data_IF_241396690549
#
_entry.id   IF_241396690549
#
_cell.length_a   1.000
_cell.length_b   1.000
_cell.length_c   1.000
_cell.angle_alpha   90.00
_cell.angle_beta   90.00
_cell.angle_gamma   90.00
#
_symmetry.space_group_name_H-M   'P 1'
#
loop_
_entity.id
_entity.type
_entity.pdbx_description
1 polymer ?
#
# COMPACT_ATOMS: atom_id res chain seq x y z
N UNK A 1 20.53 -26.33 -6.02
CA UNK A 1 19.43 -25.84 -6.86
C UNK A 1 18.24 -26.25 -6.97
N UNK A 2 17.88 -25.82 -6.06
CA UNK A 2 16.04 -26.43 -5.91
C UNK A 2 15.27 -25.42 -6.94
N UNK A 3 14.94 -26.14 -7.77
CA UNK A 3 13.64 -25.93 -8.61
C UNK A 3 12.62 -25.95 -8.31
N UNK A 4 12.22 -25.17 -7.59
CA UNK A 4 10.77 -24.96 -7.81
C UNK A 4 9.55 -24.97 -8.90
N UNK A 5 8.68 -25.99 -8.98
CA UNK A 5 7.99 -25.95 -9.97
C UNK A 5 6.86 -25.23 -9.72
N UNK A 6 5.69 -24.98 -10.87
CA UNK A 6 5.21 -24.23 -10.73
C UNK A 6 3.30 -24.51 -9.65
N UNK A 7 3.71 -25.38 -8.80
CA UNK A 7 2.85 -26.28 -7.94
C UNK A 7 3.49 -25.05 -6.48
N UNK A 8 4.39 -24.46 -6.79
CA UNK A 8 5.14 -23.69 -5.53
C UNK A 8 4.67 -22.55 -5.99
N UNK A 9 4.30 -22.17 -6.91
CA UNK A 9 4.47 -20.42 -7.14
C UNK A 9 3.53 -19.15 -6.38
N UNK A 10 2.24 -20.09 -6.29
CA UNK A 10 1.22 -19.41 -4.90
C UNK A 10 2.16 -19.38 -3.40
N UNK A 11 2.74 -20.10 -3.04
CA UNK A 11 3.71 -20.56 -1.59
C UNK A 11 4.76 -19.35 -1.70
N UNK A 12 5.56 -19.05 -2.71
CA UNK A 12 6.71 -18.32 -2.99
C UNK A 12 6.42 -17.24 -3.32
N UNK A 13 5.19 -16.96 -3.81
CA UNK A 13 4.65 -15.75 -3.58
C UNK A 13 4.16 -14.65 -2.53
N UNK A 14 3.58 -15.40 -1.90
CA UNK A 14 3.25 -15.58 -0.28
C UNK A 14 4.23 -15.22 0.69
N UNK A 15 5.58 -15.92 0.39
CA UNK A 15 6.49 -16.03 1.41
C UNK A 15 7.51 -14.50 0.61
N UNK A 16 7.44 -14.82 -0.20
CA UNK A 16 8.31 -13.41 -1.10
C UNK A 16 7.63 -11.90 -0.56
N UNK A 17 6.32 -11.56 -0.54
CA UNK A 17 5.54 -10.62 -0.78
C UNK A 17 5.50 -10.53 1.20
N UNK A 18 5.50 -11.82 2.04
CA UNK A 18 5.55 -11.94 3.40
C UNK A 18 6.91 -11.40 3.98
N UNK A 19 8.24 -11.22 3.35
CA UNK A 19 9.72 -11.01 3.79
C UNK A 19 9.51 -9.01 3.83
N UNK A 20 9.03 -8.70 2.79
CA UNK A 20 8.85 -7.39 2.47
C UNK A 20 7.99 -6.73 3.70
N UNK A 21 6.34 -7.56 3.78
CA UNK A 21 4.96 -6.88 4.61
C UNK A 21 5.12 -7.10 5.85
N UNK A 22 5.86 -8.52 6.54
CA UNK A 22 5.73 -8.54 7.52
C UNK A 22 6.71 -7.88 8.68
N UNK A 23 7.78 -7.51 7.99
CA UNK A 23 8.90 -6.44 8.33
C UNK A 23 8.19 -4.96 8.65
N UNK A 24 7.34 -4.73 7.65
CA UNK A 24 6.75 -3.71 7.61
C UNK A 24 5.73 -3.12 8.39
N UNK A 25 5.11 -4.37 8.67
CA UNK A 25 3.93 -4.31 9.58
C UNK A 25 4.41 -3.86 10.62
N UNK A 26 5.41 -4.70 11.36
CA UNK A 26 6.35 -4.99 12.84
C UNK A 26 6.32 -3.12 12.91
N UNK A 27 7.04 -2.65 11.87
CA UNK A 27 7.74 -1.52 12.01
C UNK A 27 6.41 -0.29 12.11
N UNK A 28 5.37 -0.62 11.25
CA UNK A 28 4.21 0.51 11.78
C UNK A 28 3.75 0.15 12.97
N UNK A 29 3.73 -0.97 13.06
CA UNK A 29 2.63 -0.89 14.64
C UNK A 29 3.75 -0.20 15.91
N UNK A 30 5.17 -0.26 15.41
CA UNK A 30 6.11 -0.02 16.73
C UNK A 30 6.21 1.32 16.44
N UNK A 31 5.94 2.09 15.20
CA UNK A 31 5.79 3.19 15.39
C UNK A 31 4.52 4.35 15.38
N UNK A 32 3.21 3.57 15.31
CA UNK A 32 2.17 3.47 15.74
C UNK A 32 1.92 3.70 17.47
N UNK A 33 2.32 2.37 18.11
CA UNK A 33 2.68 2.83 19.53
C UNK A 33 3.39 3.36 20.16
N UNK A 34 4.36 4.34 19.26
CA UNK A 34 4.81 4.78 20.40
C UNK A 34 4.94 6.48 19.39
N UNK A 35 3.91 6.76 18.68
CA UNK A 35 3.35 8.01 18.15
C UNK A 35 2.36 8.55 19.63
N UNK A 36 1.57 7.22 19.57
CA UNK A 36 0.57 7.64 21.18
C UNK A 36 0.96 7.18 22.38
N UNK A 37 2.26 6.90 22.18
CA UNK A 37 3.03 6.31 23.63
C UNK A 37 2.14 5.62 24.56
N UNK A 38 1.67 4.93 23.64
CA UNK A 38 1.08 3.60 24.39
C UNK A 38 0.91 2.02 23.21
N UNK A 39 1.64 1.17 24.05
CA UNK A 39 1.48 0.01 23.23
C UNK A 39 0.59 -0.93 23.87
N UNK A 40 -0.60 -0.92 24.29
CA UNK A 40 -1.32 -1.91 25.07
C UNK A 40 -1.98 -2.22 23.53
N UNK A 41 -1.71 -1.82 22.45
CA UNK A 41 -2.80 -2.35 21.18
C UNK A 41 -1.46 -2.65 19.95
N UNK A 42 -0.85 -3.01 20.55
CA UNK A 42 0.31 -3.43 20.26
C UNK A 42 0.20 -5.12 19.68
N UNK A 43 0.22 -5.53 18.57
CA UNK A 43 -0.60 -6.46 17.98
C UNK A 43 1.01 -7.91 18.37
N UNK A 44 1.35 -7.85 19.26
CA UNK A 44 2.33 -8.82 19.89
C UNK A 44 2.55 -10.26 19.29
N UNK A 45 1.20 -10.60 19.60
CA UNK A 45 0.99 -12.29 19.75
C UNK A 45 0.55 -12.17 18.02
N UNK A 46 -0.21 -11.75 17.35
CA UNK A 46 -0.38 -11.87 16.32
C UNK A 46 0.87 -11.88 15.08
N UNK A 47 1.72 -10.73 15.26
CA UNK A 47 2.61 -10.50 14.39
C UNK A 47 3.92 -12.63 14.95
N UNK A 48 3.35 -12.12 16.17
CA UNK A 48 4.84 -13.66 16.59
C UNK A 48 4.44 -15.07 16.19
N UNK A 49 2.62 -15.13 16.43
CA UNK A 49 2.22 -15.84 15.16
C UNK A 49 2.55 -15.82 13.73
N UNK A 50 2.26 -14.87 13.32
CA UNK A 50 3.02 -14.43 11.52
C UNK A 50 4.13 -15.17 11.32
N UNK A 51 5.24 -14.33 12.37
CA UNK A 51 6.61 -14.50 12.22
C UNK A 51 6.27 -16.50 12.80
N UNK A 52 6.24 -17.12 13.26
CA UNK A 52 6.40 -18.25 13.19
C UNK A 52 5.64 -19.17 12.24
N UNK A 53 4.56 -18.85 11.65
CA UNK A 53 4.43 -19.59 10.19
C UNK A 53 5.14 -19.14 9.17
N UNK A 54 5.65 -17.56 8.71
CA UNK A 54 6.66 -17.93 8.28
C UNK A 54 8.14 -18.22 7.60
N UNK A 55 8.75 -18.15 9.52
CA UNK A 55 10.07 -19.10 9.38
C UNK A 55 9.47 -20.74 9.34
N UNK A 56 8.48 -21.17 9.44
CA UNK A 56 7.80 -22.47 9.40
C UNK A 56 8.70 -23.29 8.63
N UNK A 57 8.61 -23.26 7.73
CA UNK A 57 8.53 -23.90 6.11
C UNK A 57 10.29 -23.47 6.05
N UNK A 58 11.58 -24.25 6.76
CA UNK A 58 12.95 -24.02 6.55
C UNK A 58 13.29 -24.60 5.59
N UNK A 59 12.66 -26.10 5.83
CA UNK A 59 13.42 -27.18 4.40
C UNK A 59 12.44 -28.05 4.49
N UNK A 60 12.62 -28.53 2.96
CA UNK A 60 12.61 -29.36 2.31
C UNK A 60 10.77 -29.65 1.73
N UNK A 61 10.75 -28.92 0.38
CA UNK A 61 9.52 -29.04 -0.26
C UNK A 61 9.56 -30.42 -0.61
N UNK A 62 8.56 -31.10 -0.55
CA UNK A 62 8.07 -32.24 -0.28
C UNK A 62 8.21 -33.49 -1.46
N UNK A 63 9.25 -33.21 -2.84
CA UNK A 63 9.47 -34.13 -2.87
C UNK A 63 8.39 -34.89 -3.87
N UNK A 64 8.57 -36.26 -4.13
CA UNK A 64 7.42 -37.03 -4.66
C UNK A 64 6.33 -37.71 -3.97
N UNK A 65 5.74 -37.50 -4.00
CA UNK A 65 4.57 -37.50 -2.89
C UNK A 65 4.05 -36.37 -2.01
N UNK A 66 4.63 -34.99 -1.69
CA UNK A 66 5.19 -34.37 -1.10
C UNK A 66 4.05 -32.80 -0.77
N UNK A 67 3.02 -33.10 -1.67
CA UNK A 67 1.99 -32.49 -2.10
C UNK A 67 1.00 -32.10 -0.41
N UNK A 68 0.90 -32.77 0.22
CA UNK A 68 0.84 -32.46 1.75
C UNK A 68 1.33 -31.86 2.31
N UNK A 69 2.61 -31.51 2.42
CA UNK A 69 3.79 -30.91 2.76
C UNK A 69 3.73 -29.45 2.06
N UNK A 70 3.74 -29.35 0.76
CA UNK A 70 3.87 -27.95 0.12
C UNK A 70 2.71 -27.28 -0.16
N UNK A 71 1.23 -28.21 0.87
CA UNK A 71 0.04 -27.43 0.82
C UNK A 71 0.04 -26.78 2.04
N UNK A 72 0.28 -27.47 3.52
CA UNK A 72 1.04 -26.82 4.11
C UNK A 72 1.69 -25.43 4.96
N UNK A 73 3.27 -25.34 3.60
CA UNK A 73 4.03 -24.47 3.70
C UNK A 73 3.19 -23.50 2.87
N UNK A 74 2.29 -23.81 2.36
CA UNK A 74 1.69 -22.41 1.16
C UNK A 74 0.42 -22.02 2.42
N UNK A 75 -0.25 -22.47 2.95
CA UNK A 75 -0.73 -22.43 4.00
C UNK A 75 -0.07 -21.19 5.14
N UNK A 76 0.75 -21.76 5.38
CA UNK A 76 1.54 -21.05 6.57
C UNK A 76 2.22 -20.03 6.01
N UNK A 77 2.59 -19.73 4.88
CA UNK A 77 2.94 -18.20 3.92
C UNK A 77 1.99 -17.55 3.90
N UNK A 78 0.94 -18.17 3.26
CA UNK A 78 -0.55 -17.13 3.10
C UNK A 78 -1.16 -16.45 4.54
N UNK A 79 -1.09 -17.51 5.44
CA UNK A 79 -1.45 -16.84 6.84
C UNK A 79 -0.93 -15.57 7.17
N UNK A 80 0.69 -15.69 6.95
CA UNK A 80 1.74 -15.07 7.86
C UNK A 80 1.96 -13.90 6.36
N UNK A 81 1.06 -13.89 5.67
CA UNK A 81 1.05 -12.61 4.42
C UNK A 81 -0.45 -12.18 4.91
N UNK A 82 -1.33 -12.67 5.38
CA UNK A 82 -2.49 -12.03 5.45
C UNK A 82 -2.32 -11.35 6.94
N UNK A 83 -2.17 -11.91 7.76
CA UNK A 83 -1.93 -11.43 9.40
C UNK A 83 -0.86 -10.20 8.87
N UNK A 84 0.22 -9.93 8.27
CA UNK A 84 0.75 -8.80 7.81
C UNK A 84 0.07 -7.73 7.29
N UNK A 85 -0.88 -8.20 6.12
CA UNK A 85 -1.94 -6.96 5.66
C UNK A 85 -2.83 -6.40 6.50
N UNK A 86 -3.23 -7.35 6.86
CA UNK A 86 -4.40 -6.73 8.14
C UNK A 86 -3.75 -5.76 8.94
N UNK A 87 -2.30 -5.98 9.72
CA UNK A 87 -1.56 -5.40 10.73
C UNK A 87 -1.49 -3.94 9.89
N UNK A 88 -1.02 -4.16 8.85
CA UNK A 88 -0.50 -2.75 8.01
C UNK A 88 -1.82 -2.06 7.83
N UNK A 89 -2.90 -2.46 7.06
CA UNK A 89 -3.90 -1.39 7.26
C UNK A 89 -4.68 -0.65 8.08
N UNK A 90 -4.63 -2.12 8.99
CA UNK A 90 -5.15 -1.33 10.85
C UNK A 90 -4.11 -0.53 11.41
N UNK A 91 -3.30 -0.34 11.12
CA UNK A 91 -2.04 0.99 11.97
C UNK A 91 -1.67 1.52 10.39
N UNK A 92 -2.07 1.60 9.14
CA UNK A 92 -2.46 2.72 8.29
C UNK A 92 -3.26 3.54 8.43
N UNK A 93 -4.18 2.79 8.85
CA UNK A 93 -5.38 3.94 9.21
C UNK A 93 -6.02 4.44 10.84
N UNK A 94 -5.36 3.86 11.47
CA UNK A 94 -5.45 4.96 12.98
C UNK A 94 -4.14 5.83 12.32
N UNK A 95 -2.27 5.37 12.02
CA UNK A 95 -1.73 7.07 11.67
C UNK A 95 -2.45 7.70 10.99
N UNK A 96 -3.11 7.69 9.73
CA UNK A 96 -3.89 8.50 9.23
C UNK A 96 -4.75 8.92 9.60
N UNK A 97 -5.44 8.77 10.36
CA UNK A 97 -6.57 9.72 11.37
C UNK A 97 -6.32 10.66 12.23
N UNK A 98 -4.86 9.92 12.58
CA UNK A 98 -3.98 10.67 13.93
C UNK A 98 -3.11 11.54 13.10
N UNK A 99 -3.24 12.03 12.38
CA UNK A 99 -2.76 13.13 11.17
C UNK A 99 -3.54 14.40 11.54
N UNK A 100 -2.80 15.67 12.21
CA UNK A 100 -4.25 16.72 11.93
C UNK A 100 -3.89 17.16 10.08
N UNK A 101 -4.96 17.46 9.45
CA UNK A 101 -4.70 17.44 8.00
C UNK A 101 -5.93 18.95 8.26
N UNK A 102 -5.86 19.56 7.14
CA UNK A 102 -6.80 20.35 6.58
C UNK A 102 -7.29 20.14 5.42
N UNK A 103 -8.89 20.09 5.72
CA UNK A 103 -9.84 20.12 5.06
C UNK A 103 -10.10 20.85 3.86
N UNK A 104 -10.27 22.05 4.21
CA UNK A 104 -10.44 23.07 3.19
C UNK A 104 -8.86 23.00 1.95
N UNK A 105 -8.22 22.09 1.96
CA UNK A 105 -7.27 21.52 0.56
C UNK A 105 -7.09 20.76 -0.15
N UNK A 106 -8.30 19.76 0.14
CA UNK A 106 -8.99 18.57 -0.50
C UNK A 106 -8.73 17.57 0.32
N UNK A 107 -9.25 15.91 -0.50
CA UNK A 107 -9.17 14.88 0.49
C UNK A 107 -7.82 14.44 0.83
N UNK A 108 -7.53 14.56 1.95
CA UNK A 108 -6.00 13.92 2.49
C UNK A 108 -5.89 12.45 2.10
N UNK A 109 -4.21 12.73 1.59
CA UNK A 109 -3.65 11.45 1.23
C UNK A 109 -2.44 11.36 2.31
N UNK A 110 -2.58 10.58 2.93
CA UNK A 110 -1.09 10.10 3.96
C UNK A 110 -0.51 9.35 3.52
N UNK A 111 1.34 9.52 3.04
CA UNK A 111 1.49 8.40 3.31
C UNK A 111 3.21 8.23 4.40
N UNK A 112 3.01 7.34 4.49
CA UNK A 112 4.59 6.73 5.97
C UNK A 112 5.27 5.86 5.13
N UNK A 113 6.71 6.31 5.11
CA UNK A 113 7.76 6.02 4.98
C UNK A 113 8.32 5.30 6.18
N UNK A 114 8.56 4.06 6.01
CA UNK A 114 9.00 2.66 7.20
C UNK A 114 10.26 2.74 6.77
N UNK A 115 10.78 3.56 6.01
CA UNK A 115 12.61 3.14 5.82
C UNK A 115 12.81 4.04 6.96
N UNK A 116 14.62 4.00 7.17
CA UNK A 116 15.11 5.10 8.48
C UNK A 116 16.14 6.13 7.18
N UNK A 117 15.50 6.33 5.89
CA UNK A 117 16.22 7.13 5.13
C UNK A 117 15.11 7.95 4.18
N UNK A 118 14.96 9.51 3.75
CA UNK A 118 14.40 10.24 3.03
C UNK A 118 14.01 9.45 1.55
N UNK A 119 12.74 9.70 1.06
CA UNK A 119 12.92 8.74 -0.38
C UNK A 119 11.69 9.70 -0.90
N UNK A 120 11.97 9.82 -2.44
CA UNK A 120 11.14 9.63 -3.52
C UNK A 120 11.05 8.62 -3.97
N UNK A 121 9.38 8.27 -4.21
CA UNK A 121 8.64 7.47 -4.93
C UNK A 121 7.71 7.21 -5.45
N UNK A 122 7.07 6.25 -6.32
CA UNK A 122 5.73 6.15 -7.08
C UNK A 122 4.94 5.91 -6.23
N UNK A 123 3.55 6.38 -5.91
CA UNK A 123 2.77 6.07 -4.99
C UNK A 123 1.48 6.12 -5.69
N UNK A 124 0.32 5.26 -5.23
CA UNK A 124 -0.41 4.91 -5.87
C UNK A 124 -1.51 4.25 -4.70
N UNK A 125 -2.74 4.99 -5.05
CA UNK A 125 -4.32 4.69 -4.19
C UNK A 125 -5.01 4.44 -5.01
N UNK A 126 -6.44 3.81 -5.05
CA UNK A 126 -7.71 3.73 -5.60
C UNK A 126 -8.34 4.73 -4.79
N UNK A 127 -9.68 5.37 -5.85
CA UNK A 127 -10.53 5.92 -5.39
C UNK A 127 -11.93 5.71 -5.92
N UNK A 128 -12.70 5.51 -5.09
CA UNK A 128 -14.34 5.63 -5.58
C UNK A 128 -15.23 6.88 -5.25
N UNK A 129 -15.73 7.35 -6.36
CA UNK A 129 -16.61 8.93 -6.07
C UNK A 129 -17.52 8.04 -6.63
N UNK A 130 -18.74 9.35 -6.04
CA UNK A 130 -20.38 9.09 -6.50
C UNK A 130 -20.28 9.78 -7.64
N UNK A 131 -21.25 9.82 -8.31
CA UNK A 131 -22.01 10.44 -9.63
C UNK A 131 -22.14 12.03 -9.28
N UNK A 132 -21.35 12.41 -10.31
CA UNK A 132 -21.35 14.08 -10.47
C UNK A 132 -20.34 14.91 -9.14
N UNK A 133 -19.65 13.64 -8.66
CA UNK A 133 -18.79 14.22 -8.03
C UNK A 133 -17.13 15.35 -8.11
N UNK A 134 -16.41 14.42 -9.37
CA UNK A 134 -15.54 15.49 -10.52
C UNK A 134 -15.31 14.07 -11.42
N UNK A 135 -15.05 15.66 -12.41
CA UNK A 135 -14.67 14.66 -14.15
C UNK A 135 -12.93 14.87 -13.90
N UNK A 136 -12.64 15.60 -13.19
CA UNK A 136 -10.92 15.75 -12.53
C UNK A 136 -10.01 15.47 -11.41
N UNK A 137 -9.06 14.78 -11.42
CA UNK A 137 -8.62 14.46 -9.98
C UNK A 137 -6.96 15.38 -9.91
N UNK A 138 -6.56 15.86 -9.38
CA UNK A 138 -5.45 16.65 -9.27
C UNK A 138 -4.98 16.33 -7.38
N UNK A 139 -3.18 16.41 -7.53
CA UNK A 139 -2.67 15.82 -6.55
C UNK A 139 -2.06 17.73 -6.13
N UNK A 140 -2.25 17.74 -4.86
CA UNK A 140 -1.39 18.94 -4.44
C UNK A 140 -0.44 18.80 -3.10
N UNK A 141 0.21 19.13 -2.72
CA UNK A 141 0.92 18.97 -1.65
C UNK A 141 0.93 19.23 -0.17
N UNK A 142 1.20 19.76 0.90
CA UNK A 142 0.94 20.48 2.31
C UNK A 142 0.77 21.96 2.13
N UNK A 143 1.54 22.28 0.83
CA UNK A 143 1.77 24.04 0.67
C UNK A 143 0.75 24.23 -1.00
N UNK A 144 0.38 23.51 -1.18
CA UNK A 144 -0.84 23.68 -2.35
C UNK A 144 -0.18 23.50 -3.75
N UNK A 145 1.22 23.25 -3.69
CA UNK A 145 1.47 23.21 -5.31
C UNK A 145 1.27 21.54 -5.25
N UNK A 146 0.95 22.06 -7.13
CA UNK A 146 0.59 20.86 -7.99
C UNK A 146 1.36 19.80 -7.71
N UNK A 147 1.39 18.55 -7.89
CA UNK A 147 1.91 17.40 -7.72
C UNK A 147 1.32 16.71 -9.29
N UNK A 148 2.21 16.53 -10.28
CA UNK A 148 1.82 15.78 -11.66
C UNK A 148 1.37 14.31 -11.14
N UNK A 149 0.10 13.85 -11.66
CA UNK A 149 -0.43 12.73 -11.19
C UNK A 149 -0.88 12.09 -12.35
N UNK A 150 -1.25 10.80 -12.65
CA UNK A 150 -1.96 10.06 -13.88
C UNK A 150 -2.58 9.28 -12.51
N UNK A 151 -4.25 9.11 -13.98
CA UNK A 151 -4.90 7.74 -13.43
C UNK A 151 -4.94 6.67 -14.39
N UNK A 152 -5.22 5.56 -13.84
CA UNK A 152 -5.59 4.43 -14.78
C UNK A 152 -6.91 3.60 -13.99
N UNK A 153 -6.92 2.51 -14.95
CA UNK A 153 -8.19 1.80 -14.11
C UNK A 153 -9.72 2.89 -14.02
N UNK A 154 -9.54 3.62 -14.32
CA UNK A 154 -10.95 5.01 -14.81
C UNK A 154 -11.95 4.05 -15.10
N UNK A 155 -12.96 4.50 -14.19
CA UNK A 155 -14.31 4.28 -14.66
C UNK A 155 -15.26 5.40 -14.95
N UNK A 156 -15.76 5.41 -15.47
CA UNK A 156 -17.06 6.64 -15.60
C UNK A 156 -18.27 6.57 -15.09
N UNK A 157 -19.13 7.34 -14.79
CA UNK A 157 -20.95 7.43 -14.94
C UNK A 157 -21.11 8.10 -16.02
N UNK A 158 -22.26 7.94 -16.35
CA UNK A 158 -23.45 8.04 -17.90
C UNK A 158 -22.93 10.24 -18.16
N UNK A 159 -22.79 10.57 -16.86
CA UNK A 159 -22.08 11.84 -16.66
C UNK A 159 -20.84 12.22 -17.46
N UNK A 160 -19.78 11.51 -17.87
CA UNK A 160 -18.37 11.85 -17.74
C UNK A 160 -17.74 11.89 -16.80
N UNK A 161 -18.90 11.69 -15.00
CA UNK A 161 -17.65 11.73 -13.88
C UNK A 161 -16.89 10.41 -13.59
N UNK A 162 -15.82 10.31 -12.98
CA UNK A 162 -15.59 9.63 -12.25
C UNK A 162 -16.22 8.65 -11.24
N UNK A 163 -16.13 7.36 -11.63
CA UNK A 163 -16.93 6.21 -10.54
C UNK A 163 -16.09 5.75 -9.86
N UNK A 164 -14.71 5.28 -10.76
CA UNK A 164 -13.44 4.54 -9.58
C UNK A 164 -12.21 4.97 -10.93
N UNK A 165 -11.00 5.60 -10.13
CA UNK A 165 -9.77 4.97 -10.84
C UNK A 165 -8.38 4.66 -9.96
N UNK A 166 -7.62 4.76 -10.31
CA UNK A 166 -6.02 4.63 -9.43
C UNK A 166 -5.40 5.44 -9.88
N UNK A 167 -5.43 6.71 -9.23
CA UNK A 167 -4.27 7.34 -8.76
C UNK A 167 -3.00 7.42 -8.53
N UNK A 168 -2.33 7.82 -9.21
CA UNK A 168 -0.27 7.35 -9.45
C UNK A 168 0.10 8.78 -9.61
N UNK A 169 0.98 9.33 -8.62
CA UNK A 169 1.92 10.49 -8.70
C UNK A 169 3.46 9.66 -7.44
N UNK A 170 4.58 10.57 -7.96
CA UNK A 170 5.57 10.66 -7.50
C UNK A 170 5.67 11.31 -5.87
N UNK A 171 5.46 10.81 -4.92
CA UNK A 171 5.64 11.52 -3.62
C UNK A 171 7.03 11.96 -3.55
N UNK A 172 7.52 12.83 -3.38
CA UNK A 172 9.33 13.56 -3.11
C UNK A 172 9.73 13.75 -1.50
N UNK A 173 10.92 13.37 -1.09
CA UNK A 173 11.15 13.58 0.07
C UNK A 173 9.84 13.19 1.21
N UNK A 174 9.63 11.93 1.22
CA UNK A 174 9.13 11.49 2.43
C UNK A 174 9.76 11.39 3.38
N UNK A 175 9.80 11.67 4.64
CA UNK A 175 10.90 11.28 5.54
C UNK A 175 11.03 10.30 6.28
N UNK A 176 12.18 9.87 6.67
CA UNK A 176 12.39 8.94 7.35
C UNK A 176 11.68 8.63 8.49
N UNK A 177 11.17 7.25 8.45
CA UNK A 177 10.33 6.81 9.73
C UNK A 177 9.51 8.01 9.69
N UNK A 178 8.65 8.27 8.67
CA UNK A 178 7.65 9.51 8.96
C UNK A 178 6.69 9.65 8.19
N UNK A 179 5.97 10.65 8.28
CA UNK A 179 4.70 11.38 7.10
C UNK A 179 4.30 12.30 6.40
N UNK A 180 3.88 11.76 5.64
CA UNK A 180 3.80 13.32 4.21
C UNK A 180 2.26 13.06 3.74
N UNK A 181 1.41 14.36 4.17
CA UNK A 181 -0.10 14.53 3.53
C UNK A 181 0.84 15.23 2.44
N UNK A 182 -0.53 14.61 1.17
CA UNK A 182 -1.48 15.42 0.19
C UNK A 182 -2.35 15.41 0.15
N UNK A 183 -3.08 16.31 -1.15
CA UNK A 183 -4.22 16.36 -0.75
C UNK A 183 -4.96 15.79 -2.18
N UNK A 184 -5.65 15.23 -2.79
CA UNK A 184 -6.39 15.13 -3.78
C UNK A 184 -8.00 16.18 -3.72
N UNK A 185 -7.63 16.87 -4.58
CA UNK A 185 -8.55 17.82 -5.36
C UNK A 185 -9.42 17.01 -6.58
N UNK A 186 -10.61 17.47 -6.43
CA UNK A 186 -11.92 17.18 -7.10
C UNK A 186 -12.47 18.46 -7.68
N UNK A 187 -13.06 18.13 -9.08
CA UNK A 187 -13.07 19.17 -10.03
C UNK A 187 -13.89 18.59 -10.67
N UNK A 188 -14.74 19.72 -11.30
CA UNK A 188 -15.69 19.24 -12.75
C UNK A 188 -15.45 20.36 -13.67
N UNK A 189 -14.13 21.10 -13.37
CA UNK A 189 -13.93 22.05 -14.86
C UNK A 189 -13.12 21.39 -15.35
N UNK A 190 -13.51 21.13 -16.88
CA UNK A 190 -12.74 20.40 -17.61
C UNK A 190 -11.80 21.13 -17.89
N UNK A 191 -10.46 21.40 -17.25
CA UNK A 191 -9.33 22.21 -17.87
C UNK A 191 -8.40 21.36 -18.49
N UNK A 192 -7.74 21.69 -19.53
CA UNK A 192 -6.74 21.08 -20.89
C UNK A 192 -6.15 20.24 -20.12
N UNK A 193 -6.78 18.99 -20.92
CA UNK A 193 -5.68 17.43 -20.57
C UNK A 193 -4.40 18.05 -20.93
N UNK A 194 -3.50 18.01 -20.20
CA UNK A 194 -2.17 17.62 -20.11
C UNK A 194 -2.12 16.19 -20.74
N UNK A 195 -1.72 15.96 -22.70
CA UNK A 195 -1.87 15.12 -23.09
C UNK A 195 -0.51 14.20 -22.42
N UNK A 196 -0.74 13.17 -22.51
CA UNK A 196 0.48 12.20 -21.67
C UNK A 196 1.59 12.35 -23.32
N UNK A 197 2.80 13.33 -22.56
CA UNK A 197 3.90 13.31 -23.69
C UNK A 197 4.23 11.98 -24.06
N UNK A 198 3.66 11.89 -25.88
CA UNK A 198 3.81 10.26 -26.20
C UNK A 198 5.83 10.17 -26.34
N UNK A 199 6.03 9.49 -25.91
CA UNK A 199 7.70 9.21 -26.16
C UNK A 199 7.56 8.11 -26.46
N UNK A 200 7.78 7.86 -27.96
CA UNK A 200 8.16 7.27 -29.24
C UNK A 200 9.82 6.46 -28.46
N UNK A 201 9.22 5.69 -27.56
CA UNK A 201 10.96 5.01 -28.01
C UNK A 201 11.47 4.34 -29.29
N UNK A 202 12.10 5.25 -29.84
CA UNK A 202 12.75 4.30 -31.05
C UNK A 202 14.07 3.23 -30.64
#
# INVERSE_FOLDING_TARGET
LYIHGPSHEQALTASRKGDILLPSAEMMAAYEAMYHKNFNNYPSERLNEAWKAKIYPDHGWGGNGGIMTDNLFQRKYEFALAEAEKIVLEKAHILASSVKTDETKGRPVVLFNNLSFDRSVPASFDIQLTQGEAKQLKITDAKGNGVPAQLSHVKYYDDQSIEKATVHFVATEVPAMGLKTYYLNESNDMAEILQPASQTIE
#
